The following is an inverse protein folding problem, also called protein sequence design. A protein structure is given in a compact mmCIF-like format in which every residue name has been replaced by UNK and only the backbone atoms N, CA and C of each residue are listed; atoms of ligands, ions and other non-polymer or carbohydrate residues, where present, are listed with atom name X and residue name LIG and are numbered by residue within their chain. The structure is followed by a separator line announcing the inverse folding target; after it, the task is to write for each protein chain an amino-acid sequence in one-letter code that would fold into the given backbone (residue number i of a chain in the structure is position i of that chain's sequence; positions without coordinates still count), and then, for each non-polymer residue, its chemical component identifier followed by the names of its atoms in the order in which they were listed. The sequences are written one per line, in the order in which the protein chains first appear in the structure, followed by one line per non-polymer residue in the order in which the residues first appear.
data_IF_582488853280
#
_entry.id   IF_582488853280
#
_cell.length_a   1.000
_cell.length_b   1.000
_cell.length_c   1.000
_cell.angle_alpha   90.00
_cell.angle_beta   90.00
_cell.angle_gamma   90.00
#
_symmetry.space_group_name_H-M   'P 1'
#
loop_
_entity.id
_entity.type
_entity.pdbx_description
1 polymer ?
#
# COMPACT_ATOMS: atom_id res chain seq x y z
N UNK A 1 -4.61 -1.27 26.49
CA UNK A 1 -5.21 -1.04 27.91
C UNK A 1 -6.37 0.61 27.33
N UNK A 2 -5.53 1.84 26.97
CA UNK A 2 -6.36 3.03 26.52
C UNK A 2 -7.04 2.63 25.05
N UNK A 3 -6.28 2.10 24.38
CA UNK A 3 -7.19 2.19 22.59
C UNK A 3 -8.91 1.06 22.73
N UNK A 4 -8.41 0.42 23.66
CA UNK A 4 -9.49 -0.28 23.93
C UNK A 4 -10.82 0.14 24.77
N UNK A 5 -10.32 0.99 26.04
CA UNK A 5 -11.28 2.23 26.45
C UNK A 5 -12.08 2.65 25.95
N UNK A 6 -11.50 3.47 24.73
CA UNK A 6 -12.19 4.62 23.60
C UNK A 6 -12.77 3.91 22.44
N UNK A 7 -12.86 2.15 22.32
CA UNK A 7 -13.62 1.82 21.05
C UNK A 7 -14.71 1.35 21.95
N UNK A 8 -14.71 1.33 23.30
CA UNK A 8 -16.40 1.14 23.93
C UNK A 8 -17.02 2.34 23.44
N UNK A 9 -16.69 3.57 23.06
CA UNK A 9 -17.00 4.37 23.24
C UNK A 9 -17.41 4.82 21.37
N UNK A 10 -17.00 4.38 21.16
CA UNK A 10 -16.57 4.58 19.21
C UNK A 10 -18.05 5.11 18.62
N UNK A 11 -19.12 4.14 18.88
CA UNK A 11 -20.34 4.36 18.06
C UNK A 11 -21.26 5.45 19.14
N UNK A 12 -20.60 5.93 20.04
CA UNK A 12 -21.47 6.03 20.84
C UNK A 12 -21.53 7.91 20.59
N UNK A 13 -20.25 8.04 20.54
CA UNK A 13 -19.17 9.16 21.35
C UNK A 13 -18.50 9.80 19.80
N UNK A 14 -19.43 11.18 18.60
CA UNK A 14 -18.26 11.01 17.50
C UNK A 14 -17.31 11.39 18.04
N UNK A 15 -17.00 12.31 19.00
CA UNK A 15 -15.57 12.73 19.23
C UNK A 15 -14.52 11.61 19.43
N UNK A 16 -14.93 10.34 19.83
CA UNK A 16 -13.72 9.67 19.68
C UNK A 16 -13.62 9.14 18.18
N UNK A 17 -14.77 8.88 17.56
CA UNK A 17 -13.93 8.32 16.12
C UNK A 17 -13.92 9.30 15.44
N UNK A 18 -13.90 10.73 15.85
CA UNK A 18 -12.77 11.83 14.81
C UNK A 18 -11.14 11.95 15.17
N UNK A 19 -11.40 11.58 16.57
CA UNK A 19 -10.00 11.20 17.29
C UNK A 19 -9.24 10.31 16.72
N UNK A 20 -9.62 8.99 16.85
CA UNK A 20 -8.98 7.81 15.95
C UNK A 20 -8.82 8.21 14.87
N UNK A 21 -10.11 8.18 13.79
CA UNK A 21 -9.80 8.53 12.45
C UNK A 21 -8.63 9.39 12.26
N UNK A 22 -8.56 10.24 12.80
CA UNK A 22 -7.17 11.41 12.64
C UNK A 22 -6.35 11.42 13.46
N UNK A 23 -5.81 9.85 14.40
CA UNK A 23 -4.82 9.93 14.82
C UNK A 23 -4.21 8.56 13.53
N UNK A 24 -5.37 8.23 13.37
CA UNK A 24 -4.49 7.23 11.54
C UNK A 24 -4.08 7.92 10.39
N UNK A 25 -4.72 9.31 10.69
CA UNK A 25 -4.60 9.96 9.81
C UNK A 25 -3.41 11.03 10.00
N UNK A 26 -2.94 11.21 11.04
CA UNK A 26 -1.53 11.83 11.66
C UNK A 26 -0.42 10.66 11.54
N UNK A 27 -0.62 9.86 11.31
CA UNK A 27 0.22 8.49 11.24
C UNK A 27 0.74 8.11 9.87
N UNK A 28 -0.25 8.38 8.83
CA UNK A 28 0.11 8.22 7.68
C UNK A 28 0.73 9.41 6.77
N UNK A 29 0.37 10.92 7.53
CA UNK A 29 1.01 11.90 7.72
C UNK A 29 2.23 12.20 7.49
N UNK A 30 3.16 11.82 8.90
CA UNK A 30 4.34 12.03 9.77
C UNK A 30 5.18 10.94 8.60
N UNK A 31 4.54 9.43 8.51
CA UNK A 31 5.15 8.20 8.10
C UNK A 31 5.60 8.78 6.36
N UNK A 32 5.15 9.71 5.91
CA UNK A 32 5.10 10.48 4.44
C UNK A 32 6.72 10.95 4.26
N UNK A 33 7.27 11.62 5.44
CA UNK A 33 8.48 12.21 5.71
C UNK A 33 9.27 11.09 6.00
N UNK A 34 9.53 9.83 6.08
CA UNK A 34 10.46 8.68 6.61
C UNK A 34 10.48 7.86 5.25
N UNK A 35 11.79 7.07 5.59
CA UNK A 35 12.54 6.65 4.48
C UNK A 35 12.53 5.37 5.59
N UNK A 36 12.81 3.72 4.63
CA UNK A 36 13.10 2.73 5.39
C UNK A 36 14.24 2.55 6.17
N UNK A 37 15.09 3.58 6.46
CA UNK A 37 16.33 3.77 7.34
C UNK A 37 15.48 3.83 8.97
N UNK A 38 14.31 4.89 8.91
CA UNK A 38 14.07 5.22 9.76
C UNK A 38 12.81 4.45 11.00
N UNK A 39 12.36 5.00 11.46
CA UNK A 39 11.10 4.18 13.05
C UNK A 39 10.20 4.17 12.43
N UNK A 40 9.93 3.47 10.82
CA UNK A 40 8.49 3.41 10.04
C UNK A 40 7.86 1.93 10.48
N UNK A 41 8.37 1.29 11.25
CA UNK A 41 7.88 -0.15 11.52
C UNK A 41 6.70 0.60 13.09
N UNK A 42 7.04 1.23 13.54
CA UNK A 42 5.98 1.83 14.67
C UNK A 42 4.87 2.42 14.39
N UNK A 43 4.54 3.06 12.87
CA UNK A 43 3.80 3.23 12.04
C UNK A 43 2.92 1.93 11.40
N UNK A 44 3.43 1.21 11.43
CA UNK A 44 2.81 0.24 10.31
C UNK A 44 2.42 -0.47 11.85
N UNK A 45 2.85 -0.67 12.95
CA UNK A 45 1.92 -1.73 14.08
C UNK A 45 0.74 -0.19 14.46
N UNK A 46 1.36 0.70 14.60
CA UNK A 46 0.36 1.58 15.45
C UNK A 46 -1.02 1.54 14.78
N UNK A 47 -1.01 1.44 13.28
CA UNK A 47 -2.05 1.09 12.61
C UNK A 47 -2.86 -0.46 12.68
N UNK A 48 -2.16 -1.11 12.17
CA UNK A 48 -2.08 -2.31 12.89
C UNK A 48 -3.27 -2.77 13.87
N UNK A 49 -2.65 -2.18 15.51
CA UNK A 49 -3.67 -1.96 16.31
C UNK A 49 -4.63 -1.37 16.28
N UNK A 50 -5.04 -0.25 15.70
CA UNK A 50 -6.21 0.28 14.97
C UNK A 50 -6.77 -0.34 14.32
N UNK A 51 -6.26 -1.13 13.29
CA UNK A 51 -6.87 -1.36 12.18
C UNK A 51 -7.70 -2.82 13.30
N UNK A 52 -7.89 -3.41 14.62
CA UNK A 52 -7.81 -4.88 15.01
C UNK A 52 -9.31 -4.46 15.20
N UNK A 53 -10.15 -2.94 15.40
CA UNK A 53 -11.73 -3.11 15.43
C UNK A 53 -11.96 -2.16 13.45
N UNK A 54 -13.05 -3.16 13.30
CA UNK A 54 -13.57 -3.10 11.84
C UNK A 54 -14.46 -1.78 11.50
N UNK A 55 -14.94 -1.34 12.59
CA UNK A 55 -15.74 -0.32 12.92
C UNK A 55 -14.23 1.04 12.16
N UNK A 56 -13.36 1.09 13.05
CA UNK A 56 -12.16 1.95 13.00
C UNK A 56 -11.94 2.10 10.82
N UNK A 57 -11.64 0.56 10.68
CA UNK A 57 -11.02 0.27 9.62
C UNK A 57 -12.24 1.27 8.24
N UNK A 58 -13.39 0.84 9.10
CA UNK A 58 -14.55 1.39 7.79
C UNK A 58 -14.22 2.57 7.77
N UNK A 59 -14.51 3.70 9.10
CA UNK A 59 -14.49 5.00 8.75
C UNK A 59 -12.96 5.58 8.45
N UNK A 60 -11.82 4.91 8.96
CA UNK A 60 -10.77 5.20 7.59
C UNK A 60 -11.18 5.22 6.12
N UNK A 61 -11.61 4.16 5.84
CA UNK A 61 -12.10 4.09 4.54
C UNK A 61 -13.28 5.44 3.64
N UNK A 62 -13.50 5.98 4.62
CA UNK A 62 -14.55 6.85 4.64
C UNK A 62 -13.64 8.59 4.11
N UNK A 63 -12.38 8.57 4.85
CA UNK A 63 -11.80 10.14 5.13
C UNK A 63 -11.46 10.31 3.61
N UNK A 64 -11.57 11.71 2.90
CA UNK A 64 -11.08 11.77 1.98
C UNK A 64 -10.29 11.91 1.16
N UNK A 65 -9.12 11.80 2.77
CA UNK A 65 -7.63 11.08 2.67
C UNK A 65 -7.09 9.62 1.61
N UNK A 66 -8.27 8.75 1.97
CA UNK A 66 -8.32 7.51 1.53
C UNK A 66 -8.06 7.34 -0.09
N UNK A 67 -9.02 8.26 -0.56
CA UNK A 67 -8.74 8.61 -1.97
C UNK A 67 -8.82 9.83 -2.84
N UNK A 68 -8.41 10.43 -3.14
CA UNK A 68 -7.94 11.88 -3.65
C UNK A 68 -8.12 12.09 -5.15
N UNK A 69 -9.87 12.34 -5.59
CA UNK A 69 -9.61 12.19 -7.29
C UNK A 69 -8.59 13.14 -7.73
N UNK A 70 -8.27 12.97 -8.85
CA UNK A 70 -7.34 13.80 -10.13
C UNK A 70 -6.10 13.63 -9.00
N UNK A 71 -5.51 13.55 -8.50
CA UNK A 71 -4.07 13.60 -7.43
C UNK A 71 -3.34 13.10 -8.62
N UNK A 72 -2.31 13.83 -9.00
CA UNK A 72 -1.22 13.12 -9.51
C UNK A 72 -0.51 11.64 -9.53
N UNK A 73 0.00 11.18 -10.22
CA UNK A 73 0.48 9.89 -9.89
C UNK A 73 1.61 9.84 -8.55
N UNK A 74 2.47 10.56 -8.71
CA UNK A 74 3.75 10.54 -8.00
C UNK A 74 3.25 11.22 -6.79
N UNK A 75 2.28 11.81 -6.50
CA UNK A 75 1.56 12.63 -5.25
C UNK A 75 0.86 11.46 -4.51
N UNK A 76 0.49 10.38 -4.90
CA UNK A 76 -0.53 9.00 -4.68
C UNK A 76 0.42 8.65 -3.67
N UNK A 77 1.67 8.36 -3.62
CA UNK A 77 2.05 7.98 -2.63
C UNK A 77 2.54 8.47 -1.33
N UNK A 78 2.40 9.74 -1.46
CA UNK A 78 2.53 10.86 0.10
C UNK A 78 1.31 11.50 0.34
N UNK A 79 0.25 12.03 -0.66
CA UNK A 79 -1.57 12.61 -0.06
C UNK A 79 -2.41 11.73 0.24
N UNK A 80 -1.93 10.19 -0.16
CA UNK A 80 -3.35 9.14 0.17
C UNK A 80 -2.88 9.23 1.87
N UNK A 81 -4.16 7.97 1.89
CA UNK A 81 -4.05 7.21 3.56
C UNK A 81 -2.75 6.45 3.72
N UNK A 82 -3.55 5.29 2.42
CA UNK A 82 -2.45 4.24 2.40
C UNK A 82 -0.70 4.43 1.87
N UNK A 83 -1.16 5.78 0.87
CA UNK A 83 0.40 5.72 -0.11
C UNK A 83 1.66 5.83 0.83
N UNK A 84 1.57 6.94 2.19
CA UNK A 84 2.84 6.65 2.77
C UNK A 84 3.64 5.49 3.17
N UNK A 85 2.67 4.70 3.56
CA UNK A 85 2.73 2.98 4.27
C UNK A 85 3.41 2.05 2.88
N UNK A 86 3.02 2.33 1.92
CA UNK A 86 3.36 1.78 0.46
C UNK A 86 4.98 2.17 0.01
N UNK A 87 5.16 3.87 0.24
CA UNK A 87 5.86 4.35 0.01
C UNK A 87 7.27 3.72 0.49
N UNK A 88 7.20 3.27 1.66
CA UNK A 88 8.50 2.89 2.57
C UNK A 88 8.96 1.72 1.80
N UNK A 89 10.12 2.08 1.19
CA UNK A 89 11.20 0.93 0.32
C UNK A 89 12.72 0.87 0.44
N UNK A 90 13.60 0.41 0.32
CA UNK A 90 14.64 0.44 0.50
C UNK A 90 14.92 1.19 -1.35
N UNK A 91 14.22 1.12 -2.35
CA UNK A 91 14.37 1.45 -3.35
C UNK A 91 14.13 2.88 -3.49
N UNK A 92 14.07 3.85 -2.23
CA UNK A 92 13.92 5.26 -2.06
C UNK A 92 15.68 5.97 -2.33
N UNK A 93 15.19 6.81 -3.44
CA UNK A 93 16.63 7.08 -3.74
C UNK A 93 18.17 7.47 -2.43
N UNK A 94 17.29 8.24 -1.38
CA UNK A 94 18.25 8.44 -0.04
C UNK A 94 18.98 6.95 0.83
N UNK A 95 18.33 5.94 0.40
CA UNK A 95 18.52 4.77 1.11
C UNK A 95 19.85 4.05 -0.07
N UNK A 96 19.09 4.36 -1.17
CA UNK A 96 20.11 3.59 -2.25
C UNK A 96 21.48 4.27 -2.52
N UNK A 97 21.35 5.57 -2.56
CA UNK A 97 22.57 6.49 -2.29
C UNK A 97 23.42 5.90 -1.57
N UNK A 98 22.97 5.57 0.37
CA UNK A 98 23.74 5.27 1.38
C UNK A 98 24.32 3.81 1.66
N UNK A 99 23.59 3.21 0.52
CA UNK A 99 24.07 1.69 0.75
C UNK A 99 24.94 1.86 -0.46
N UNK A 100 24.87 2.40 -1.36
CA UNK A 100 25.77 2.02 -2.13
C UNK A 100 26.50 3.35 -3.49
N UNK A 101 26.72 4.60 -2.54
CA UNK A 101 27.71 5.53 -3.17
C UNK A 101 29.07 5.37 -3.27
N UNK A 102 29.62 4.00 -3.07
CA UNK A 102 31.16 3.58 -4.02
C UNK A 102 30.31 2.43 -4.69
N UNK A 103 29.51 2.26 -5.04
CA UNK A 103 28.89 0.61 -5.94
C UNK A 103 30.28 -0.08 -6.74
N UNK A 104 31.05 1.19 -7.83
CA UNK A 104 31.94 0.94 -8.22
C UNK A 104 33.20 0.13 -8.00
N UNK A 105 33.58 0.51 -6.92
CA UNK A 105 34.77 0.27 -5.93
C UNK A 105 34.32 -0.61 -4.82
N UNK A 106 33.14 -0.94 -4.24
CA UNK A 106 32.33 -1.71 -3.36
C UNK A 106 33.27 -3.54 -3.53
N UNK A 107 33.33 -3.60 -2.75
CA UNK A 107 33.50 -5.51 -2.32
C UNK A 107 32.67 -6.20 -2.97
N UNK A 108 32.61 -6.72 -4.00
CA UNK A 108 31.21 -8.00 -4.23
C UNK A 108 30.73 -8.09 -3.39
N UNK A 109 31.60 -9.07 -2.08
CA UNK A 109 30.72 -9.61 -1.45
C UNK A 109 30.26 -8.43 0.03
N UNK A 110 30.49 -7.57 0.33
CA UNK A 110 29.73 -5.87 0.65
C UNK A 110 28.46 -5.70 0.01
N UNK A 111 28.45 -5.71 -1.62
CA UNK A 111 27.57 -5.39 -1.99
C UNK A 111 26.26 -6.35 -1.92
N UNK A 112 26.69 -7.31 -1.99
CA UNK A 112 25.68 -9.17 -1.81
C UNK A 112 25.19 -8.99 -0.22
N UNK A 113 25.96 -8.79 0.61
CA UNK A 113 24.84 -8.55 1.85
C UNK A 113 24.15 -7.11 2.09
N UNK A 114 24.66 -6.13 1.25
CA UNK A 114 23.69 -4.96 1.29
C UNK A 114 22.41 -5.19 0.68
N UNK A 115 22.40 -5.94 -0.54
CA UNK A 115 21.27 -6.66 -1.27
C UNK A 115 20.24 -7.30 -0.25
N UNK A 116 21.30 -8.35 0.67
CA UNK A 116 20.28 -9.86 1.31
C UNK A 116 19.67 -8.62 2.15
N UNK A 117 20.77 -8.04 3.15
CA UNK A 117 19.93 -7.25 3.97
C UNK A 117 18.71 -5.96 3.48
N UNK A 118 19.07 -5.37 2.48
CA UNK A 118 17.76 -4.69 2.13
C UNK A 118 16.29 -5.15 1.51
N UNK A 119 16.55 -6.75 0.77
CA UNK A 119 15.88 -7.62 0.29
C UNK A 119 14.97 -8.10 1.64
N UNK A 120 15.59 -8.54 2.55
CA UNK A 120 15.08 -9.10 3.72
C UNK A 120 14.13 -8.53 4.21
N UNK A 121 14.53 -6.60 4.37
CA UNK A 121 13.54 -5.61 4.98
C UNK A 121 12.70 -5.28 4.45
N UNK A 122 12.56 -4.97 2.98
CA UNK A 122 10.92 -5.11 2.51
C UNK A 122 10.37 -6.51 2.27
N UNK A 123 10.91 -7.69 2.26
CA UNK A 123 9.68 -8.60 2.48
C UNK A 123 9.04 -8.78 3.86
N UNK A 124 10.10 -8.19 4.84
CA UNK A 124 9.42 -7.85 6.26
C UNK A 124 8.14 -6.88 6.12
N UNK A 125 8.49 -5.81 5.55
CA UNK A 125 7.36 -4.67 5.53
C UNK A 125 6.30 -4.90 4.46
N UNK A 126 6.35 -5.69 3.24
CA UNK A 126 5.73 -5.94 2.74
C UNK A 126 5.03 -6.77 3.26
N UNK A 127 5.12 -8.11 4.19
CA UNK A 127 4.11 -8.90 5.19
C UNK A 127 3.54 -8.26 5.84
N UNK A 128 4.05 -7.18 6.37
CA UNK A 128 3.13 -5.68 7.40
C UNK A 128 1.92 -4.84 6.73
N UNK A 129 2.53 -4.49 5.19
CA UNK A 129 0.96 -4.22 4.21
C UNK A 129 0.35 -5.19 3.90
N UNK A 130 0.68 -6.43 3.47
CA UNK A 130 -0.45 -7.17 3.77
C UNK A 130 -1.38 -7.92 4.27
N UNK A 131 -0.91 -7.60 5.78
CA UNK A 131 -1.82 -8.14 6.84
C UNK A 131 -2.65 -6.32 6.92
N UNK A 132 -1.78 -5.47 6.99
CA UNK A 132 -2.69 -4.02 7.19
C UNK A 132 -4.29 -4.36 5.84
N UNK A 133 -3.71 -4.61 4.54
CA UNK A 133 -4.65 -5.06 4.03
C UNK A 133 -5.62 -5.46 4.17
N UNK A 134 -5.18 -6.87 4.79
CA UNK A 134 -6.02 -8.07 4.84
C UNK A 134 -7.30 -7.65 6.23
N UNK A 135 -6.80 -6.74 6.85
CA UNK A 135 -7.72 -6.03 8.09
C UNK A 135 -8.62 -5.19 7.43
N UNK A 136 -8.39 -4.08 6.06
CA UNK A 136 -8.86 -3.52 5.33
C UNK A 136 -10.21 -4.63 4.58
N UNK A 137 -9.42 -5.63 4.06
CA UNK A 137 -10.74 -6.25 3.27
C UNK A 137 -11.90 -6.94 4.02
N UNK A 138 -11.25 -7.39 5.11
CA UNK A 138 -12.34 -8.02 6.22
C UNK A 138 -12.84 -7.36 6.93
N UNK A 139 -12.79 -6.06 6.89
CA UNK A 139 -13.22 -4.43 7.92
C UNK A 139 -15.03 -5.07 7.77
N UNK A 140 -15.18 -4.59 5.91
CA UNK A 140 -16.34 -4.96 5.79
C UNK A 140 -16.70 -4.51 4.09
N UNK A 141 -17.77 -5.06 3.55
CA UNK A 141 -17.69 -5.10 2.40
C UNK A 141 -17.42 -3.38 1.77
N UNK A 142 -18.04 -2.51 1.90
CA UNK A 142 -17.50 -1.14 1.84
C UNK A 142 -16.16 -0.89 1.91
N UNK A 143 -15.21 -1.06 3.13
CA UNK A 143 -13.59 -1.22 3.02
C UNK A 143 -13.11 -1.88 1.79
N UNK A 144 -13.86 -3.09 1.59
CA UNK A 144 -12.86 -4.43 0.75
C UNK A 144 -13.42 -3.02 -0.30
N UNK A 145 -14.38 -2.86 -0.71
CA UNK A 145 -14.42 -1.93 -1.98
C UNK A 145 -13.70 -0.73 -2.26
N UNK A 146 -14.05 0.16 -1.46
CA UNK A 146 -12.90 1.22 -1.58
C UNK A 146 -11.25 0.60 -1.43
N UNK A 147 -10.76 -0.22 -0.64
CA UNK A 147 -9.02 -0.68 -0.90
C UNK A 147 -9.20 -1.11 -2.44
N UNK A 148 -10.26 -2.00 -2.82
CA UNK A 148 -10.26 -1.87 -4.59
C UNK A 148 -9.98 -0.57 -5.05
N UNK A 149 -10.69 0.05 -4.84
CA UNK A 149 -10.92 1.48 -5.33
C UNK A 149 -9.48 1.52 -5.51
N UNK A 150 -9.08 2.26 -4.38
CA UNK A 150 -7.52 3.00 -4.17
C UNK A 150 -6.36 1.62 -5.32
N UNK A 151 -6.27 0.54 -4.53
CA UNK A 151 -5.27 -0.32 -5.85
C UNK A 151 -5.71 0.13 -7.25
N UNK A 152 -6.81 -0.16 -7.43
CA UNK A 152 -6.99 0.32 -8.79
C UNK A 152 -6.62 1.83 -9.41
N UNK A 153 -6.92 2.77 -8.75
CA UNK A 153 -6.79 4.08 -8.93
C UNK A 153 -5.07 4.21 -8.43
N UNK A 154 -4.13 3.53 -8.22
CA UNK A 154 -2.42 3.56 -8.51
C UNK A 154 -2.21 3.00 -9.79
N UNK A 155 -3.07 1.77 -10.14
CA UNK A 155 -2.40 1.37 -11.17
C UNK A 155 -3.22 2.17 -12.79
N UNK A 156 -4.26 2.56 -12.65
CA UNK A 156 -4.71 3.19 -13.59
C UNK A 156 -4.27 4.76 -14.05
N UNK A 157 -3.41 5.27 -12.93
CA UNK A 157 -2.79 6.55 -12.71
C UNK A 157 -1.24 6.56 -13.56
N UNK A 158 -1.04 5.17 -13.11
CA UNK A 158 0.44 4.68 -13.50
C UNK A 158 0.70 4.23 -15.19
N UNK A 159 -0.68 4.17 -16.10
CA UNK A 159 -0.65 3.75 -16.95
C UNK A 159 0.49 3.76 -18.09
N UNK A 160 1.15 4.88 -18.12
CA UNK A 160 2.41 5.99 -18.64
C UNK A 160 3.40 4.87 -18.77
N UNK A 161 3.68 4.46 -17.17
CA UNK A 161 4.84 3.59 -17.07
C UNK A 161 5.45 2.51 -17.86
N UNK A 162 4.30 2.27 -18.85
CA UNK A 162 5.00 0.85 -20.03
C UNK A 162 4.94 1.80 -21.63
N UNK A 163 4.78 3.34 -21.19
CA UNK A 163 5.27 3.30 -22.62
C UNK A 163 6.69 3.44 -22.80
N UNK A 164 7.66 3.67 -24.26
CA UNK A 164 9.19 3.36 -24.53
C UNK A 164 9.97 4.32 -24.04
N UNK A 165 9.47 5.27 -23.48
CA UNK A 165 10.05 6.09 -22.80
C UNK A 165 9.95 6.77 -22.16
N UNK A 166 9.11 6.53 -20.64
CA UNK A 166 8.31 6.73 -19.83
C UNK A 166 9.02 7.93 -18.66
N UNK A 167 8.31 9.04 -18.72
CA UNK A 167 8.84 10.17 -18.14
C UNK A 167 8.43 9.91 -16.46
N UNK A 168 9.84 9.58 -15.68
CA UNK A 168 9.61 9.57 -14.10
C UNK A 168 9.04 10.76 -13.47
N UNK A 169 9.26 12.23 -13.42
CA UNK A 169 8.43 13.06 -13.04
C UNK A 169 6.78 12.82 -13.00
N UNK A 170 5.90 12.38 -13.61
CA UNK A 170 4.72 11.96 -13.64
C UNK A 170 4.08 11.10 -13.33
N UNK A 171 5.16 9.75 -13.01
CA UNK A 171 4.74 8.56 -12.30
C UNK A 171 5.04 8.32 -11.07
N UNK A 172 4.04 7.38 -10.18
CA UNK A 172 4.88 6.46 -9.16
C UNK A 172 6.09 5.88 -8.56
N UNK A 173 6.90 6.06 -7.77
CA UNK A 173 8.20 5.47 -7.58
C UNK A 173 8.52 3.98 -7.82
N UNK A 174 9.03 3.33 -8.65
CA UNK A 174 9.31 1.74 -8.55
C UNK A 174 9.59 1.23 -6.84
N UNK A 175 9.34 2.01 -5.83
CA UNK A 175 9.56 1.12 -4.61
C UNK A 175 7.86 1.02 -4.09
N UNK A 176 7.38 2.08 -4.36
CA UNK A 176 5.81 2.33 -3.51
C UNK A 176 5.32 1.22 -4.63
N UNK A 177 5.38 1.07 -5.89
CA UNK A 177 4.78 0.11 -7.14
C UNK A 177 5.21 -1.76 -6.68
N UNK A 178 6.61 -1.67 -6.51
CA UNK A 178 6.78 -3.00 -6.29
C UNK A 178 5.82 -3.60 -4.92
N UNK A 179 5.53 -2.45 -3.97
CA UNK A 179 5.00 -2.58 -2.83
C UNK A 179 3.65 -3.00 -2.85
N UNK A 180 3.37 -1.75 -3.71
CA UNK A 180 1.87 -2.50 -4.88
C UNK A 180 1.25 -3.94 -4.96
N UNK A 181 2.16 -4.09 -6.22
CA UNK A 181 2.23 -5.91 -6.70
C UNK A 181 2.68 -6.31 -6.01
N UNK A 182 3.54 -6.48 -4.84
CA UNK A 182 3.75 -7.46 -3.74
C UNK A 182 2.51 -7.84 -2.90
N UNK A 183 1.57 -6.97 -2.38
CA UNK A 183 0.42 -7.06 -1.58
C UNK A 183 -0.39 -7.12 -2.65
N UNK A 184 -1.14 -7.07 -4.10
CA UNK A 184 -1.79 -7.81 -4.91
C UNK A 184 -1.75 -8.98 -4.88
N UNK A 185 -0.12 -9.76 -5.31
CA UNK A 185 0.31 -11.20 -5.34
C UNK A 185 -0.62 -11.91 -3.69
N UNK A 186 0.30 -11.82 -3.09
CA UNK A 186 -0.21 -11.31 -1.51
C UNK A 186 -1.85 -12.43 -1.37
N UNK A 187 -2.42 -10.86 -1.90
CA UNK A 187 -4.22 -11.31 -2.18
C UNK A 187 -4.51 -12.41 -2.65
N UNK A 188 -3.65 -12.70 -3.80
CA UNK A 188 -3.96 -13.72 -4.93
C UNK A 188 -3.65 -15.10 -4.40
N UNK A 189 -2.47 -15.41 -3.46
CA UNK A 189 -2.34 -16.56 -3.23
C UNK A 189 -3.49 -17.30 -2.61
N UNK A 190 -4.42 -17.47 -1.80
CA UNK A 190 -5.07 -18.43 -1.36
C UNK A 190 -6.30 -18.96 -2.49
N UNK A 191 -6.32 -18.58 -3.54
CA UNK A 191 -7.04 -19.26 -4.94
C UNK A 191 -5.93 -19.16 -5.81
N UNK A 192 -4.41 -19.15 -6.19
CA UNK A 192 -3.72 -19.03 -7.27
C UNK A 192 -2.78 -20.93 -6.44
N UNK A 193 -3.57 -21.89 -5.56
CA UNK A 193 -2.96 -23.10 -5.68
C UNK A 193 -2.87 -23.54 -6.53
N UNK A 194 -1.54 -24.41 -6.43
CA UNK A 194 -0.79 -25.81 -7.34
C UNK A 194 -1.73 -26.57 -7.77
N UNK A 195 -3.01 -26.82 -6.84
CA UNK A 195 -4.26 -27.80 -7.26
C UNK A 195 -5.10 -26.84 -8.21
N UNK A 196 -5.24 -25.79 -8.17
CA UNK A 196 -6.51 -24.77 -9.28
C UNK A 196 -7.78 -25.12 -7.72
N UNK A 197 -7.55 -25.32 -6.76
CA UNK A 197 -8.84 -25.64 -6.00
C UNK A 197 -10.03 -24.53 -6.30
N UNK A 198 -9.88 -23.32 -6.03
CA UNK A 198 -10.98 -22.18 -6.38
C UNK A 198 -10.17 -21.21 -7.39
N UNK A 199 -9.58 -22.14 -8.52
CA UNK A 199 -9.55 -20.84 -9.73
C UNK A 199 -10.94 -20.29 -10.57
N UNK A 200 -12.36 -21.09 -9.78
CA UNK A 200 -13.31 -20.83 -10.52
C UNK A 200 -13.96 -19.12 -9.98
N UNK A 201 -13.11 -18.81 -8.68
CA UNK A 201 -13.30 -17.72 -8.21
C UNK A 201 -13.08 -16.35 -9.19
N UNK A 202 -12.53 -16.81 -9.69
CA UNK A 202 -11.69 -15.59 -11.01
C UNK A 202 -12.84 -15.80 -12.20
N UNK A 203 -13.21 -14.65 -12.36
CA UNK A 203 -14.42 -14.14 -13.04
C UNK A 203 -13.71 -13.72 -14.69
N UNK A 204 -13.64 -14.80 -15.67
CA UNK A 204 -13.56 -14.64 -17.14
C UNK A 204 -14.41 -13.84 -17.62
N UNK A 205 -15.32 -12.87 -17.45
CA UNK A 205 -16.34 -12.11 -17.69
C UNK A 205 -15.89 -10.75 -17.38
N UNK A 206 -14.77 -10.39 -16.55
CA UNK A 206 -14.10 -9.55 -15.05
C UNK A 206 -14.45 -8.28 -16.22
N UNK A 207 -13.78 -8.36 -17.04
CA UNK A 207 -13.46 -7.15 -18.62
C UNK A 207 -14.58 -6.80 -19.25
N UNK A 208 -15.28 -7.63 -19.78
CA UNK A 208 -16.40 -7.15 -20.33
C UNK A 208 -17.69 -6.56 -19.59
N UNK A 209 -17.44 -6.66 -18.31
CA UNK A 209 -18.38 -5.38 -17.04
C UNK A 209 -17.88 -4.65 -17.03
N UNK A 210 -17.93 -4.34 -16.04
CA UNK A 210 -17.54 -2.59 -15.49
C UNK A 210 -16.39 -3.17 -14.83
N UNK A 211 -15.25 -3.06 -15.23
CA UNK A 211 -13.77 -3.46 -14.45
C UNK A 211 -13.68 -2.14 -13.78
N UNK A 212 -12.81 -2.11 -12.83
CA UNK A 212 -12.45 -1.01 -11.95
C UNK A 212 -11.20 -0.70 -12.92
N UNK A 213 -10.07 -1.71 -13.58
CA UNK A 213 -9.19 -0.96 -14.18
C UNK A 213 -9.54 -0.70 -15.83
N UNK A 214 -9.15 0.48 -16.08
CA UNK A 214 -9.29 1.20 -17.37
C UNK A 214 -8.26 0.09 -18.54
N UNK A 215 -8.98 -0.13 -19.52
CA UNK A 215 -8.19 -1.01 -20.07
C UNK A 215 -8.72 -0.74 -21.58
N UNK A 216 -9.33 0.71 -21.94
CA UNK A 216 -9.69 1.16 -23.18
C UNK A 216 -9.00 1.37 -24.11
N UNK A 217 -7.49 1.60 -24.04
CA UNK A 217 -6.36 1.65 -24.99
C UNK A 217 -5.11 0.47 -25.04
N UNK A 218 -5.55 -0.20 -24.39
CA UNK A 218 -5.24 -1.37 -24.02
C UNK A 218 -5.26 -2.24 -25.60
N UNK A 219 -4.39 -3.00 -26.14
CA UNK A 219 -4.31 -4.14 -27.07
C UNK A 219 -4.60 -5.11 -26.45
N UNK A 220 -5.59 -5.61 -27.57
CA UNK A 220 -6.68 -7.38 -26.66
C UNK A 220 -6.25 -8.65 -27.54
N UNK A 221 -6.33 -9.20 -27.11
CA UNK A 221 -6.13 -10.65 -27.67
C UNK A 221 -7.08 -10.93 -28.55
#
# INVERSE_FOLDING_TARGET
MFIMKLLRRFDEDDSVRSILTKTASDLSKKLSKLTMNDSHKSYSNALKVLCQDSRIVTAITQLQSFYIADEPAPSIEKNTFLGPFFHISPLQPEITLEYFSKAKTMNPRMINTAQETLRMTSQAHQRDLLEIINLFVRASVFSRNKTLDWFAYVINSNEKRRALRPDPAILSTDGFLLNVTSVLDGLCTPFMDSTFSKIDKIDIDYLRRNPRINIKKETKL
#
